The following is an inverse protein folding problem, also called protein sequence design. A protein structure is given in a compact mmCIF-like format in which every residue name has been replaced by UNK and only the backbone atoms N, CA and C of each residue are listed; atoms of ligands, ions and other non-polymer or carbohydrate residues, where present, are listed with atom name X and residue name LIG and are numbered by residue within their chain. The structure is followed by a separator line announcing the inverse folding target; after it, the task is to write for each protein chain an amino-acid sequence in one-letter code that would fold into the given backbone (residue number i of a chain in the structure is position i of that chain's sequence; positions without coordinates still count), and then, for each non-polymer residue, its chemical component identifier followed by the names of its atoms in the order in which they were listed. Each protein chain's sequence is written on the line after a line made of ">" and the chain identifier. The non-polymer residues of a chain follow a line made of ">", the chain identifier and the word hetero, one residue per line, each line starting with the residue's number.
data_IF_946893726232
#
_entry.id   IF_946893726232
#
_cell.length_a   1.000
_cell.length_b   1.000
_cell.length_c   1.000
_cell.angle_alpha   90.00
_cell.angle_beta   90.00
_cell.angle_gamma   90.00
#
_symmetry.space_group_name_H-M   'P 1'
#
loop_
_entity.id
_entity.type
_entity.pdbx_description
1 polymer ?
#
# COMPACT_ATOMS: atom_id res chain seq x y z
N UNK A 1 42.59 49.50 26.08
CA UNK A 1 41.85 49.17 25.50
C UNK A 1 41.59 47.84 24.95
N UNK A 2 42.15 47.06 24.35
CA UNK A 2 41.83 45.70 23.92
C UNK A 2 41.58 44.63 24.47
N UNK A 3 41.75 45.08 25.99
CA UNK A 3 40.69 44.03 26.85
C UNK A 3 38.92 44.21 26.41
N UNK A 4 39.00 45.37 26.39
CA UNK A 4 37.39 45.15 25.98
C UNK A 4 36.58 45.19 24.82
N UNK A 5 37.57 44.88 23.76
CA UNK A 5 37.22 44.93 22.19
C UNK A 5 36.75 43.31 22.10
N UNK A 6 38.32 42.23 23.16
CA UNK A 6 37.73 41.15 23.38
C UNK A 6 36.43 40.02 23.86
N UNK A 7 36.12 40.52 24.55
CA UNK A 7 34.68 40.56 25.18
C UNK A 7 33.71 40.62 24.68
N UNK A 8 33.41 41.68 23.50
CA UNK A 8 32.67 42.14 22.69
C UNK A 8 32.36 41.09 21.47
N UNK A 9 33.57 40.48 21.19
CA UNK A 9 33.46 39.71 19.97
C UNK A 9 33.28 37.84 20.63
N UNK A 10 33.40 38.05 21.85
CA UNK A 10 32.77 36.79 22.23
C UNK A 10 31.83 36.44 22.59
N UNK A 11 30.74 37.60 22.75
CA UNK A 11 29.98 37.58 22.90
C UNK A 11 28.70 37.60 21.55
N UNK A 12 29.29 37.81 20.38
CA UNK A 12 28.93 37.99 18.93
C UNK A 12 28.70 36.74 18.78
N UNK A 13 29.44 35.88 19.16
CA UNK A 13 30.10 34.09 18.47
C UNK A 13 28.82 32.93 18.91
N UNK A 14 28.09 33.76 20.47
CA UNK A 14 27.33 32.87 20.90
C UNK A 14 25.85 32.83 20.87
N UNK A 15 25.90 34.05 19.59
CA UNK A 15 24.34 34.33 19.21
C UNK A 15 23.90 33.42 17.69
N UNK A 16 25.13 33.31 16.90
CA UNK A 16 25.03 32.41 15.79
C UNK A 16 24.80 30.95 15.83
N UNK A 17 24.59 30.77 17.12
CA UNK A 17 24.23 29.10 17.09
C UNK A 17 22.59 28.87 17.30
N UNK A 18 21.89 29.75 16.55
CA UNK A 18 20.70 29.40 16.30
C UNK A 18 20.39 27.79 15.40
N UNK A 19 20.14 26.76 16.47
CA UNK A 19 20.24 25.28 15.80
C UNK A 19 19.13 25.52 14.74
N UNK A 20 19.73 25.40 13.40
CA UNK A 20 18.63 24.74 12.60
C UNK A 20 18.06 23.59 12.62
N UNK A 21 17.22 23.31 13.30
CA UNK A 21 16.35 22.44 13.28
C UNK A 21 15.97 21.79 11.57
N UNK A 22 16.66 21.24 11.30
CA UNK A 22 16.33 20.66 9.89
C UNK A 22 14.95 19.82 10.60
N UNK A 23 14.06 20.30 9.68
CA UNK A 23 12.92 19.53 9.79
C UNK A 23 12.97 18.12 9.16
N UNK A 24 13.48 17.19 10.00
CA UNK A 24 13.35 15.84 9.18
C UNK A 24 12.27 15.75 8.72
N UNK A 25 11.88 15.94 6.96
CA UNK A 25 10.81 15.40 6.20
C UNK A 25 10.98 13.57 6.08
N UNK A 26 10.44 13.07 7.34
CA UNK A 26 10.39 11.63 6.86
C UNK A 26 9.27 10.94 6.49
N UNK A 27 9.58 11.07 5.05
CA UNK A 27 8.40 10.46 4.47
C UNK A 27 8.15 9.35 4.91
N UNK A 28 7.63 8.67 5.37
CA UNK A 28 6.86 7.28 5.91
C UNK A 28 6.85 6.54 4.66
N UNK A 29 7.32 5.88 4.43
CA UNK A 29 7.43 4.47 3.44
C UNK A 29 6.11 4.08 3.77
N UNK A 30 5.27 3.91 2.75
CA UNK A 30 3.88 3.03 2.63
C UNK A 30 4.33 1.64 2.32
N UNK A 31 3.94 0.56 2.71
CA UNK A 31 3.62 -0.89 2.34
C UNK A 31 2.30 -1.08 1.49
N UNK A 32 2.52 -1.26 0.48
CA UNK A 32 1.15 -2.05 -0.43
C UNK A 32 1.04 -3.00 -1.27
N UNK A 33 0.01 -4.22 -0.22
CA UNK A 33 0.07 -5.21 -1.22
C UNK A 33 -1.02 -4.78 -2.37
N UNK A 34 -0.58 -5.26 -3.89
CA UNK A 34 -1.68 -5.42 -4.68
C UNK A 34 -1.77 -6.77 -5.13
N UNK A 35 -3.29 -7.11 -5.20
CA UNK A 35 -3.50 -8.28 -5.54
C UNK A 35 -4.48 -8.89 -6.30
N UNK A 36 -3.57 -9.41 -7.86
CA UNK A 36 -4.76 -9.08 -8.73
C UNK A 36 -5.24 -10.35 -9.16
N UNK A 37 -6.37 -10.26 -9.50
CA UNK A 37 -7.01 -11.77 -10.07
C UNK A 37 -6.44 -12.56 -11.32
N UNK A 38 -5.63 -11.88 -12.07
CA UNK A 38 -4.95 -12.31 -13.21
C UNK A 38 -3.47 -12.28 -12.95
N UNK A 39 -3.14 -13.16 -14.28
CA UNK A 39 -1.55 -12.90 -14.63
C UNK A 39 -0.99 -11.39 -14.90
N UNK A 40 0.03 -10.98 -15.10
CA UNK A 40 0.26 -9.85 -16.03
C UNK A 40 0.38 -9.87 -17.27
N UNK A 41 0.37 -10.88 -17.89
CA UNK A 41 0.12 -10.22 -19.80
C UNK A 41 -1.28 -10.14 -20.14
N UNK A 42 -2.29 -10.63 -19.16
CA UNK A 42 -3.88 -10.08 -19.47
C UNK A 42 -4.02 -8.51 -19.37
N UNK A 43 -4.51 -8.26 -20.13
CA UNK A 43 -4.38 -6.17 -20.76
C UNK A 43 -5.03 -5.78 -19.88
N UNK A 44 -5.95 -6.33 -19.40
CA UNK A 44 -6.87 -5.56 -17.92
C UNK A 44 -6.14 -5.51 -17.28
N UNK A 45 -5.12 -6.22 -16.22
CA UNK A 45 -4.40 -6.55 -15.28
C UNK A 45 -3.16 -5.52 -15.46
N UNK A 46 -2.47 -5.22 -16.79
CA UNK A 46 -1.52 -4.18 -16.68
C UNK A 46 -2.52 -2.72 -17.16
N UNK A 47 -3.46 -2.70 -17.51
CA UNK A 47 -3.96 -1.46 -17.03
C UNK A 47 -4.39 -0.61 -16.01
N UNK A 48 -5.07 -2.06 -14.83
CA UNK A 48 -5.01 -1.23 -13.42
C UNK A 48 -3.26 -0.95 -12.72
N UNK A 49 -2.71 -2.12 -13.22
CA UNK A 49 -1.51 -1.96 -12.63
C UNK A 49 -0.70 -0.73 -12.89
N UNK A 50 -1.00 0.14 -14.26
CA UNK A 50 -0.23 0.94 -14.81
C UNK A 50 -1.32 2.27 -14.06
N UNK A 51 -2.66 2.23 -14.13
CA UNK A 51 -3.48 3.09 -13.09
C UNK A 51 -3.24 3.30 -11.49
N UNK A 52 -2.42 2.54 -11.27
CA UNK A 52 -1.91 2.17 -9.26
C UNK A 52 -1.07 2.63 -9.04
N UNK A 53 -0.05 3.07 -10.31
CA UNK A 53 1.47 3.22 -10.66
C UNK A 53 1.26 4.93 -10.79
N UNK A 54 0.82 5.38 -11.54
CA UNK A 54 -0.21 6.67 -11.74
C UNK A 54 -0.55 7.11 -10.48
N UNK A 55 -0.97 6.68 -10.09
CA UNK A 55 -1.91 7.47 -8.70
C UNK A 55 -1.01 7.21 -8.05
N UNK A 56 -0.03 6.05 -7.41
CA UNK A 56 0.99 7.11 -5.97
C UNK A 56 2.05 7.58 -6.37
N UNK A 57 2.14 7.83 -8.13
CA UNK A 57 3.53 8.72 -8.44
C UNK A 57 3.10 10.37 -8.55
N UNK A 58 1.29 10.31 -7.88
CA UNK A 58 0.99 11.90 -7.42
C UNK A 58 1.10 12.10 -6.19
N UNK A 59 1.71 11.31 -5.10
CA UNK A 59 1.93 11.94 -3.89
C UNK A 59 2.47 11.49 -3.67
N UNK A 60 3.07 12.31 -2.53
CA UNK A 60 4.56 13.03 -1.76
C UNK A 60 5.07 12.08 -1.28
N UNK A 61 4.90 10.72 -0.69
CA UNK A 61 5.53 9.77 -0.01
C UNK A 61 5.80 8.73 -0.89
N UNK A 62 7.11 8.21 -0.05
CA UNK A 62 7.28 7.00 -0.75
C UNK A 62 6.23 6.05 -0.79
N UNK A 63 6.13 4.92 -1.72
CA UNK A 63 4.94 3.68 -1.47
C UNK A 63 6.18 2.82 -2.56
N UNK A 64 5.81 1.81 -1.05
CA UNK A 64 6.52 -0.19 -2.00
C UNK A 64 5.36 -0.77 -2.29
N UNK A 65 5.20 -1.30 -3.40
CA UNK A 65 4.48 -2.30 -4.19
C UNK A 65 4.72 -3.74 -4.06
N UNK A 66 4.21 -4.64 -2.92
CA UNK A 66 4.47 -6.00 -3.39
C UNK A 66 3.39 -6.76 -3.79
N UNK A 67 3.77 -7.51 -5.08
CA UNK A 67 2.65 -7.07 -6.40
C UNK A 67 2.02 -9.11 -6.29
N UNK A 68 1.10 -9.46 -6.20
CA UNK A 68 0.86 -10.75 -6.27
C UNK A 68 -0.27 -10.71 -7.29
N UNK A 69 0.12 -12.15 -7.88
CA UNK A 69 -1.32 -12.35 -9.24
C UNK A 69 -1.89 -13.86 -8.68
N UNK A 70 -3.02 -13.82 -9.05
CA UNK A 70 -4.02 -15.32 -8.24
C UNK A 70 -4.54 -16.04 -9.72
N UNK A 71 -3.65 -15.88 -11.16
CA UNK A 71 -3.18 -16.33 -12.36
C UNK A 71 -4.81 -16.75 -11.88
N UNK A 72 -6.32 -16.45 -12.19
CA UNK A 72 -7.56 -17.30 -11.93
C UNK A 72 -8.26 -17.66 -13.14
N UNK A 73 -7.60 -17.06 -14.52
CA UNK A 73 -8.25 -17.22 -15.89
C UNK A 73 -7.74 -18.50 -16.13
N UNK A 74 -6.54 -18.87 -15.90
CA UNK A 74 -5.96 -20.25 -15.94
C UNK A 74 -6.17 -21.14 -14.67
N UNK A 75 -5.86 -20.88 -13.82
CA UNK A 75 -6.17 -22.15 -12.78
C UNK A 75 -6.72 -21.54 -11.65
N UNK A 76 -7.94 -21.70 -11.12
CA UNK A 76 -9.58 -21.64 -10.35
C UNK A 76 -9.46 -22.37 -9.19
N UNK A 77 -8.67 -23.56 -9.11
CA UNK A 77 -9.73 -24.49 -8.12
C UNK A 77 -9.07 -24.47 -6.64
N UNK A 78 -10.04 -24.43 -5.49
CA UNK A 78 -10.29 -24.87 -4.57
C UNK A 78 -8.87 -24.97 -4.26
N UNK A 79 -8.17 -26.14 -4.22
CA UNK A 79 -6.55 -26.61 -3.78
C UNK A 79 -5.96 -25.95 -4.22
N UNK A 80 -5.63 -25.13 -5.60
CA UNK A 80 -4.39 -24.19 -5.70
C UNK A 80 -4.94 -22.48 -4.99
N UNK A 81 -6.37 -22.25 -4.44
CA UNK A 81 -6.41 -21.31 -3.94
C UNK A 81 -6.11 -21.35 -2.85
N UNK A 82 -6.54 -22.60 -1.56
CA UNK A 82 -5.83 -22.71 -0.80
C UNK A 82 -4.34 -22.57 -0.33
N UNK A 83 -3.67 -23.15 -1.70
CA UNK A 83 -2.13 -23.64 -1.29
C UNK A 83 -1.37 -21.93 -1.45
N UNK A 84 -2.14 -20.60 -2.33
CA UNK A 84 -1.68 -19.78 -2.36
C UNK A 84 -2.35 -19.02 -0.96
N UNK A 85 -3.69 -18.94 -0.73
CA UNK A 85 -3.21 -18.69 0.60
C UNK A 85 -2.36 -18.76 1.78
N UNK A 86 -1.89 -20.06 1.77
CA UNK A 86 -1.09 -20.63 2.58
C UNK A 86 0.27 -19.87 2.39
N UNK A 87 0.89 -19.90 1.08
CA UNK A 87 1.95 -19.19 0.41
C UNK A 87 1.89 -17.48 0.77
N UNK A 88 1.23 -16.77 0.82
CA UNK A 88 0.59 -15.55 1.09
C UNK A 88 0.46 -15.25 2.44
N UNK A 89 0.18 -16.22 3.71
CA UNK A 89 0.49 -15.90 4.80
C UNK A 89 1.71 -16.36 5.34
N UNK A 90 2.60 -17.14 4.47
CA UNK A 90 3.95 -17.50 4.82
C UNK A 90 4.86 -16.74 4.63
N UNK A 91 5.00 -16.04 3.37
CA UNK A 91 5.64 -14.56 3.16
C UNK A 91 5.32 -13.81 3.84
N UNK A 92 4.25 -13.27 4.10
CA UNK A 92 4.26 -11.51 4.71
C UNK A 92 3.45 -11.95 6.30
N UNK A 93 4.43 -13.02 6.72
CA UNK A 93 4.04 -12.80 8.34
C UNK A 93 4.36 -12.11 8.91
N UNK A 94 6.15 -11.75 8.49
CA UNK A 94 6.59 -10.60 9.44
C UNK A 94 7.03 -9.15 8.85
N UNK A 95 5.58 -9.59 7.61
CA UNK A 95 5.66 -8.02 6.64
C UNK A 95 4.52 -7.55 7.11
N UNK A 96 4.48 -6.30 7.22
CA UNK A 96 3.05 -5.47 7.85
C UNK A 96 2.57 -4.80 6.51
N UNK A 97 1.88 -4.82 6.08
CA UNK A 97 1.34 -3.53 5.30
C UNK A 97 0.69 -2.26 5.73
N UNK A 98 0.77 -0.85 5.14
CA UNK A 98 -0.12 -0.32 5.56
C UNK A 98 -1.12 -0.12 4.73
N UNK A 99 -1.54 -0.63 3.33
CA UNK A 99 -2.84 -0.69 2.96
C UNK A 99 -2.94 -2.05 1.90
N UNK A 100 -4.30 -2.37 1.21
CA UNK A 100 -3.95 -3.88 0.17
C UNK A 100 -5.34 -3.28 -0.90
N UNK A 101 -4.53 -3.49 -1.98
CA UNK A 101 -5.52 -2.94 -3.46
C UNK A 101 -6.23 -4.67 -4.15
N UNK A 102 -7.28 -4.76 -3.94
CA UNK A 102 -7.69 -5.75 -4.69
C UNK A 102 -8.41 -5.45 -5.84
N UNK A 103 -7.71 -6.43 -6.94
CA UNK A 103 -8.26 -5.93 -8.40
C UNK A 103 -9.18 -7.03 -8.89
N UNK A 104 -10.40 -6.44 -9.29
CA UNK A 104 -11.70 -7.39 -9.83
C UNK A 104 -12.14 -8.90 -9.53
N UNK A 105 -12.99 -9.06 -9.12
CA UNK A 105 -14.01 -10.31 -8.92
C UNK A 105 -13.23 -11.43 -7.83
N UNK A 106 -12.46 -12.01 -8.87
CA UNK A 106 -11.39 -13.14 -8.30
C UNK A 106 -10.92 -13.13 -7.07
N UNK A 107 -10.19 -11.53 -7.33
CA UNK A 107 -9.25 -11.52 -6.32
C UNK A 107 -9.93 -11.11 -5.02
N UNK A 108 -11.34 -10.44 -5.39
CA UNK A 108 -12.07 -10.16 -3.91
C UNK A 108 -12.38 -11.36 -3.65
N UNK A 109 -13.43 -12.66 -4.49
CA UNK A 109 -13.67 -13.70 -3.91
C UNK A 109 -12.43 -14.25 -3.27
N UNK A 110 -10.98 -14.13 -3.70
CA UNK A 110 -9.94 -14.93 -2.77
C UNK A 110 -9.89 -14.67 -1.23
N UNK A 111 -10.09 -13.36 -1.33
CA UNK A 111 -10.13 -12.16 -0.29
C UNK A 111 -11.28 -12.74 0.54
N UNK A 112 -12.25 -12.54 0.68
CA UNK A 112 -13.45 -12.96 1.63
C UNK A 112 -13.59 -14.41 2.01
N UNK A 113 -12.75 -15.48 0.81
CA UNK A 113 -12.78 -16.90 1.32
C UNK A 113 -11.65 -17.22 2.18
N UNK A 114 -10.46 -16.96 1.90
CA UNK A 114 -9.07 -16.97 2.25
C UNK A 114 -8.33 -16.15 3.07
N UNK A 115 -8.51 -14.78 3.04
CA UNK A 115 -7.35 -13.68 3.60
C UNK A 115 -7.58 -13.35 4.96
N UNK A 116 -7.42 -14.26 5.74
CA UNK A 116 -7.32 -13.63 6.88
C UNK A 116 -6.25 -12.30 7.33
N UNK A 117 -7.05 -11.31 7.34
CA UNK A 117 -6.48 -10.13 8.00
C UNK A 117 -6.56 -10.35 9.43
N UNK A 118 -5.32 -10.38 10.20
CA UNK A 118 -5.61 -10.38 11.99
C UNK A 118 -5.69 -8.74 12.47
N UNK A 119 -5.18 -7.75 11.53
CA UNK A 119 -5.23 -6.59 11.63
C UNK A 119 -6.37 -5.85 11.07
N UNK A 120 -7.86 -6.10 11.18
CA UNK A 120 -9.22 -5.75 10.74
C UNK A 120 -8.91 -4.21 10.04
N UNK A 121 -8.25 -3.50 10.60
CA UNK A 121 -8.12 -2.01 10.37
C UNK A 121 -7.46 -1.52 9.26
N UNK A 122 -6.34 -2.38 8.55
CA UNK A 122 -5.61 -2.11 7.23
C UNK A 122 -6.61 -1.42 6.44
N UNK A 123 -6.24 -0.15 5.75
CA UNK A 123 -7.19 0.13 4.36
C UNK A 123 -7.21 -0.84 3.38
N UNK A 124 -8.20 -1.61 2.99
CA UNK A 124 -7.96 -2.31 1.69
C UNK A 124 -9.01 -1.71 0.91
N UNK A 125 -8.81 -1.80 -0.45
CA UNK A 125 -9.56 -0.88 -1.44
C UNK A 125 -9.86 -2.19 -2.68
N UNK A 126 -10.77 -2.58 -3.45
CA UNK A 126 -11.01 -3.32 -4.32
C UNK A 126 -11.52 -2.39 -5.85
N UNK A 127 -10.91 -2.75 -6.37
CA UNK A 127 -11.57 -1.72 -7.36
C UNK A 127 -11.82 -2.88 -8.75
N UNK A 128 -12.07 -2.56 -9.84
CA UNK A 128 -12.85 -2.84 -11.41
C UNK A 128 -13.65 -4.35 -10.51
N UNK A 129 -14.38 -3.83 -9.44
CA UNK A 129 -15.33 -4.98 -9.10
C UNK A 129 -16.97 -5.14 -10.12
N UNK A 130 -16.99 -6.14 -10.72
CA UNK A 130 -18.37 -6.39 -11.45
C UNK A 130 -19.51 -6.58 -10.45
N UNK A 131 -19.35 -7.51 -9.49
CA UNK A 131 -19.96 -7.89 -8.86
C UNK A 131 -20.84 -6.55 -7.30
N UNK A 132 -22.01 -6.44 -7.77
CA UNK A 132 -22.08 -5.57 -6.96
C UNK A 132 -23.04 -5.50 -5.95
N UNK A 133 -23.14 -6.99 -5.82
CA UNK A 133 -23.54 -7.66 -4.15
C UNK A 133 -21.82 -7.53 -3.39
N UNK A 134 -20.75 -7.29 -3.85
CA UNK A 134 -19.62 -8.03 -3.13
C UNK A 134 -19.13 -6.60 -2.24
N UNK A 135 -18.69 -7.21 -0.78
CA UNK A 135 -18.51 -6.23 -0.20
C UNK A 135 -17.17 -6.63 0.89
N UNK A 136 -16.49 -5.79 1.26
CA UNK A 136 -15.20 -6.07 2.25
C UNK A 136 -15.57 -6.10 3.74
N UNK A 137 -16.98 -5.94 4.09
CA UNK A 137 -17.15 -5.77 5.57
C UNK A 137 -17.00 -6.72 6.38
N UNK A 138 -16.77 -7.74 5.79
CA UNK A 138 -16.17 -9.08 6.25
C UNK A 138 -14.76 -9.93 6.75
N UNK A 139 -13.92 -8.80 5.83
CA UNK A 139 -12.58 -9.15 5.67
C UNK A 139 -12.25 -7.82 6.03
N UNK A 140 -12.71 -6.55 6.42
CA UNK A 140 -12.02 -5.47 6.81
C UNK A 140 -13.04 -4.43 7.51
N UNK A 141 -12.23 -3.78 8.55
CA UNK A 141 -13.65 -2.40 9.02
C UNK A 141 -13.29 -1.24 8.19
N UNK A 142 -12.29 -0.79 7.40
CA UNK A 142 -11.78 -0.27 6.42
C UNK A 142 -11.28 -0.38 5.38
N UNK A 143 -12.70 -0.83 4.38
CA UNK A 143 -12.69 -1.42 3.47
C UNK A 143 -13.31 -0.72 2.27
N UNK A 144 -13.33 -0.53 1.09
CA UNK A 144 -13.90 0.12 0.53
C UNK A 144 -13.89 -0.26 -0.92
N UNK A 145 -14.83 -0.58 -1.98
CA UNK A 145 -15.15 -1.02 -3.03
C UNK A 145 -15.53 -0.10 -4.27
N UNK A 146 -14.35 -0.12 -5.48
CA UNK A 146 -14.96 0.64 -6.49
C UNK A 146 -15.57 -0.21 -7.63
N UNK A 147 -16.88 -0.10 -7.48
CA UNK A 147 -17.71 -1.65 -8.70
C UNK A 147 -17.04 -0.66 -9.92
N UNK A 148 -17.39 -1.00 -10.90
CA UNK A 148 -17.07 -0.80 -12.61
C UNK A 148 -18.21 -0.18 -13.15
N UNK A 149 -18.17 1.02 -13.64
CA UNK A 149 -18.71 1.72 -14.63
C UNK A 149 -19.42 0.93 -15.93
N UNK A 150 -20.37 0.41 -16.12
CA UNK A 150 -20.60 -0.05 -17.67
C UNK A 150 -20.51 1.25 -18.26
N UNK A 151 -20.13 1.66 -19.54
CA UNK A 151 -20.22 2.73 -19.75
C UNK A 151 -20.34 2.55 -21.47
#
# INVERSE_FOLDING_TARGET
>A
MVKRLARFLTLVLCIGTVAVQAEETNWELKRVLVLHSYDPSYQWTNDIQAGIEKGFKQTDGEVKLSIEYLDAKRVHSEGYLQQMASYLRFKYRAYEFDGVIISDDAAMRFVRNYFQNPKRNVPMVAIGINDKGSSLDKVSTNGSVIYEEDR
#
